data_IF_317938235964
#
_entry.id   IF_317938235964
#
_cell.length_a   1.000
_cell.length_b   1.000
_cell.length_c   1.000
_cell.angle_alpha   90.00
_cell.angle_beta   90.00
_cell.angle_gamma   90.00
#
_symmetry.space_group_name_H-M   'P 1'
#
loop_
_entity.id
_entity.type
_entity.pdbx_description
1 polymer ?
#
# COMPACT_ATOMS: atom_id res chain seq x y z
N UNK A 1 -2.87 17.30 -15.33
CA UNK A 1 -3.82 17.11 -13.99
C UNK A 1 -3.52 18.04 -13.44
N UNK A 2 -4.59 18.12 -12.33
CA UNK A 2 -4.73 19.23 -11.13
C UNK A 2 -3.89 18.55 -10.44
N UNK A 3 -3.36 19.21 -9.46
CA UNK A 3 -2.37 18.45 -8.44
C UNK A 3 -3.64 17.78 -7.32
N UNK A 4 -3.71 16.77 -6.99
CA UNK A 4 -4.32 16.33 -5.71
C UNK A 4 -3.65 16.98 -4.03
N UNK A 5 -4.78 16.82 -3.42
CA UNK A 5 -4.53 17.39 -1.86
C UNK A 5 -5.61 17.37 -1.13
N UNK A 6 -5.03 17.14 0.00
CA UNK A 6 -6.36 16.73 0.93
C UNK A 6 -8.00 17.45 1.10
N UNK A 7 -7.87 18.42 0.22
CA UNK A 7 -8.68 19.37 0.21
C UNK A 7 -9.80 18.64 -1.07
N UNK A 8 -9.03 18.66 -1.95
CA UNK A 8 -10.04 18.16 -3.33
C UNK A 8 -9.79 16.77 -3.88
N UNK A 9 -9.59 16.03 -2.56
CA UNK A 9 -9.12 14.31 -2.71
C UNK A 9 -9.75 13.76 -1.58
N UNK A 10 -10.49 14.66 -0.48
CA UNK A 10 -11.08 14.04 0.64
C UNK A 10 -11.38 12.92 0.79
N UNK A 11 -12.52 12.85 -0.01
CA UNK A 11 -13.26 11.66 -0.43
C UNK A 11 -12.55 10.00 -0.66
N UNK A 12 -11.13 10.17 -1.70
CA UNK A 12 -10.54 9.15 -2.01
C UNK A 12 -9.43 9.16 -0.92
N UNK A 13 -8.98 10.44 -0.28
CA UNK A 13 -8.10 9.90 0.80
C UNK A 13 -9.02 9.15 2.12
N UNK A 14 -10.22 9.34 2.33
CA UNK A 14 -11.04 8.65 3.68
C UNK A 14 -10.75 7.05 2.88
N UNK A 15 -11.66 7.02 1.49
CA UNK A 15 -11.54 5.36 1.32
C UNK A 15 -9.93 4.52 1.32
N UNK A 16 -8.95 5.38 0.75
CA UNK A 16 -7.56 4.73 1.00
C UNK A 16 -7.44 4.46 2.45
N UNK A 17 -7.13 5.45 3.13
CA UNK A 17 -7.35 5.30 5.06
C UNK A 17 -8.24 4.53 5.70
N UNK A 18 -8.93 4.31 5.13
CA UNK A 18 -10.15 3.00 5.59
C UNK A 18 -9.47 1.91 5.39
N UNK A 19 -9.24 1.46 4.05
CA UNK A 19 -8.76 0.15 3.62
C UNK A 19 -7.46 -0.14 4.41
N UNK A 20 -7.09 0.98 3.81
CA UNK A 20 -5.48 0.53 4.98
C UNK A 20 -5.58 0.38 6.57
N UNK A 21 -6.63 0.84 7.10
CA UNK A 21 -7.02 0.13 8.39
C UNK A 21 -7.28 -1.09 8.21
N UNK A 22 -8.47 -1.48 7.19
CA UNK A 22 -9.13 -2.68 7.76
C UNK A 22 -7.90 -3.83 7.58
N UNK A 23 -7.14 -4.10 6.42
CA UNK A 23 -6.39 -4.58 5.83
C UNK A 23 -5.42 -5.59 7.27
N UNK A 24 -5.64 -4.50 8.39
CA UNK A 24 -4.85 -5.18 9.27
C UNK A 24 -5.71 -6.29 10.08
N UNK A 25 -7.19 -6.40 9.97
CA UNK A 25 -7.46 -7.32 10.24
C UNK A 25 -8.16 -6.41 11.55
N UNK A 26 -7.77 -5.80 12.20
CA UNK A 26 -8.42 -4.64 13.16
C UNK A 26 -10.40 -4.82 12.87
N UNK A 27 -10.77 -5.70 12.78
CA UNK A 27 -12.19 -5.32 12.50
C UNK A 27 -13.12 -5.36 13.26
N UNK A 28 -14.14 -3.94 13.57
CA UNK A 28 -15.32 -3.92 14.62
C UNK A 28 -16.36 -5.04 14.74
N UNK A 29 -16.43 -5.57 15.85
CA UNK A 29 -17.58 -6.42 15.99
C UNK A 29 -17.51 -7.70 15.42
N UNK A 30 -16.53 -7.76 14.83
CA UNK A 30 -15.75 -9.41 14.56
C UNK A 30 -14.84 -10.06 15.12
N UNK A 31 -14.81 -11.01 16.02
CA UNK A 31 -13.23 -11.93 16.72
C UNK A 31 -12.38 -12.07 15.81
N UNK A 32 -11.27 -11.78 16.44
CA UNK A 32 -10.45 -12.19 14.97
C UNK A 32 -9.81 -13.34 15.06
N UNK A 33 -9.80 -14.60 14.38
CA UNK A 33 -10.04 -15.80 14.08
C UNK A 33 -8.41 -16.05 15.28
N UNK A 34 -8.12 -17.42 15.99
CA UNK A 34 -7.20 -17.24 16.70
C UNK A 34 -6.38 -17.82 15.85
N UNK A 35 -5.87 -17.59 14.44
CA UNK A 35 -4.46 -17.71 13.94
C UNK A 35 -3.98 -16.97 14.11
N UNK A 36 -2.77 -17.00 13.99
CA UNK A 36 -1.87 -15.70 14.24
C UNK A 36 -1.69 -15.29 13.16
N UNK A 37 -2.23 -15.31 11.39
CA UNK A 37 -1.91 -14.32 10.94
C UNK A 37 -3.05 -13.65 9.99
N UNK A 38 -4.28 -13.71 10.58
CA UNK A 38 -5.59 -13.13 10.18
C UNK A 38 -5.77 -13.09 9.00
N UNK A 39 -5.79 -14.12 7.97
CA UNK A 39 -5.83 -14.28 6.69
C UNK A 39 -7.11 -14.88 6.68
N UNK A 40 -8.20 -15.21 7.78
CA UNK A 40 -9.02 -15.61 7.14
C UNK A 40 -10.61 -14.76 8.37
N UNK A 41 -9.85 -13.15 8.39
CA UNK A 41 -10.54 -12.33 9.26
C UNK A 41 -11.68 -12.46 8.03
N UNK A 42 -13.03 -11.59 8.73
CA UNK A 42 -13.97 -11.76 7.58
C UNK A 42 -14.36 -10.30 6.82
N UNK A 43 -13.34 -10.02 6.18
CA UNK A 43 -12.89 -8.77 5.16
C UNK A 43 -14.30 -8.70 4.44
N UNK A 44 -14.55 -9.70 3.87
CA UNK A 44 -15.87 -9.60 2.73
C UNK A 44 -17.38 -9.07 3.59
N UNK A 45 -17.27 -9.84 4.91
CA UNK A 45 -18.65 -9.85 5.48
C UNK A 45 -18.27 -8.15 6.24
N UNK A 46 -17.36 -7.89 6.62
CA UNK A 46 -17.07 -6.50 7.29
C UNK A 46 -17.56 -5.40 6.20
N UNK A 47 -16.85 -5.45 5.14
CA UNK A 47 -16.68 -4.50 4.04
C UNK A 47 -18.33 -4.41 3.26
N UNK A 48 -18.99 -5.64 3.00
CA UNK A 48 -20.44 -5.81 2.97
C UNK A 48 -21.05 -5.02 3.66
N UNK A 49 -20.65 -4.64 4.88
CA UNK A 49 -21.64 -3.72 6.39
C UNK A 49 -21.55 -2.57 6.48
N UNK A 50 -20.50 -2.29 5.60
CA UNK A 50 -20.18 -0.82 5.46
C UNK A 50 -20.15 -0.24 4.42
N UNK A 51 -21.22 1.01 4.38
CA UNK A 51 -21.30 1.94 3.53
C UNK A 51 -20.25 3.41 3.46
N UNK A 52 -20.44 4.01 2.54
CA UNK A 52 -20.08 5.57 2.66
C UNK A 52 -21.28 6.38 2.74
N UNK A 53 -21.57 7.81 3.30
CA UNK A 53 -22.18 8.22 3.41
C UNK A 53 -22.73 8.83 1.63
N UNK A 54 -23.88 8.46 1.00
CA UNK A 54 -24.11 8.60 -0.71
C UNK A 54 -23.85 7.16 -1.30
N UNK A 55 -22.90 6.59 -0.66
CA UNK A 55 -21.84 5.38 -1.22
C UNK A 55 -22.60 3.92 -1.83
N UNK A 56 -22.49 3.37 -2.51
CA UNK A 56 -22.94 1.52 -1.99
C UNK A 56 -21.70 1.07 -0.94
N UNK A 57 -22.20 -0.49 -0.36
CA UNK A 57 -21.54 -0.92 0.51
C UNK A 57 -20.42 -1.47 -0.43
N UNK A 58 -19.14 -1.90 0.47
CA UNK A 58 -18.12 -1.88 -0.45
C UNK A 58 -17.90 -3.34 -0.74
N UNK A 59 -17.86 -4.25 -2.12
CA UNK A 59 -16.96 -5.07 -2.49
C UNK A 59 -15.77 -5.39 -2.41
N UNK A 60 -15.31 -6.30 -1.68
CA UNK A 60 -14.00 -7.18 -1.84
C UNK A 60 -14.33 -7.73 -3.26
N UNK A 61 -12.85 -7.20 -3.84
CA UNK A 61 -12.61 -8.32 -5.45
C UNK A 61 -11.64 -9.50 -5.04
N UNK A 62 -11.86 -10.53 -6.01
CA UNK A 62 -11.48 -11.81 -5.26
C UNK A 62 -11.08 -12.36 -6.88
N UNK A 63 -10.17 -13.46 -6.58
CA UNK A 63 -10.19 -14.33 -8.38
C UNK A 63 -11.54 -14.80 -9.07
N UNK A 64 -12.65 -14.89 -8.44
CA UNK A 64 -14.18 -14.60 -8.93
C UNK A 64 -14.62 -13.70 -9.66
N UNK A 65 -13.93 -12.31 -9.31
CA UNK A 65 -14.24 -10.97 -9.46
C UNK A 65 -13.05 -10.76 -11.08
N UNK A 66 -12.09 -11.35 -10.65
CA UNK A 66 -10.38 -11.01 -11.18
C UNK A 66 -10.28 -12.09 -12.13
N UNK A 67 -11.23 -12.44 -13.51
CA UNK A 67 -11.53 -13.58 -14.50
C UNK A 67 -9.76 -13.55 -14.93
N UNK A 68 -8.88 -12.20 -15.12
CA UNK A 68 -7.61 -12.54 -15.26
C UNK A 68 -6.28 -12.98 -14.35
N UNK A 69 -6.72 -12.86 -13.27
CA UNK A 69 -5.85 -12.92 -11.79
C UNK A 69 -5.09 -14.26 -12.06
N UNK A 70 -4.23 -14.60 -12.11
CA UNK A 70 -3.05 -15.76 -12.60
C UNK A 70 -2.04 -15.39 -11.12
N UNK A 71 -2.20 -16.26 -9.80
CA UNK A 71 -1.00 -15.98 -8.85
C UNK A 71 0.11 -16.39 -9.22
N UNK A 72 0.39 -16.62 -10.41
CA UNK A 72 1.81 -17.51 -11.10
C UNK A 72 2.33 -18.21 -9.83
N UNK A 73 1.70 -18.78 -8.84
CA UNK A 73 2.41 -19.84 -8.05
C UNK A 73 2.83 -19.11 -7.10
N UNK A 74 2.93 -17.61 -7.05
CA UNK A 74 3.33 -16.59 -5.81
C UNK A 74 2.46 -15.95 -5.25
N UNK A 75 1.37 -16.69 -5.80
CA UNK A 75 0.00 -15.69 -4.70
C UNK A 75 -1.50 -16.09 -4.90
N UNK A 76 -2.23 -15.76 -3.88
CA UNK A 76 -3.42 -16.44 -3.93
C UNK A 76 -4.43 -15.51 -3.59
N UNK A 77 -6.00 -15.54 -3.19
CA UNK A 77 -6.61 -15.32 -2.51
C UNK A 77 -7.41 -16.12 -1.17
N UNK A 78 -7.13 -15.54 -0.10
CA UNK A 78 -8.32 -16.11 1.13
C UNK A 78 -9.69 -16.19 0.38
N UNK A 79 -10.30 -17.00 1.31
CA UNK A 79 -11.47 -17.54 1.28
C UNK A 79 -12.30 -15.87 1.61
N UNK A 80 -12.22 -14.90 2.44
CA UNK A 80 -12.52 -13.97 2.48
C UNK A 80 -12.13 -12.40 1.95
N UNK A 81 -11.29 -12.84 1.04
CA UNK A 81 -11.06 -12.07 -0.25
C UNK A 81 -9.58 -11.28 0.01
N UNK A 82 -8.69 -11.55 1.28
CA UNK A 82 -7.76 -10.94 1.53
C UNK A 82 -6.33 -11.70 0.47
N UNK A 83 -5.82 -11.15 -0.45
CA UNK A 83 -4.69 -11.38 -1.17
C UNK A 83 -3.59 -12.08 -0.40
N UNK A 84 -2.60 -12.81 -0.65
CA UNK A 84 -1.50 -13.28 0.41
C UNK A 84 -0.57 -13.67 -1.03
N UNK A 85 0.60 -13.32 -1.00
CA UNK A 85 1.71 -13.37 -1.74
C UNK A 85 2.58 -13.68 -1.28
N UNK A 86 3.94 -14.78 -1.73
CA UNK A 86 4.35 -15.05 -0.76
C UNK A 86 6.15 -14.90 -1.69
N UNK A 87 7.32 -14.72 -1.22
CA UNK A 87 8.34 -14.47 -1.58
C UNK A 87 9.35 -15.20 -0.83
N UNK A 88 10.20 -16.26 -1.30
CA UNK A 88 11.31 -16.76 -0.73
C UNK A 88 12.66 -16.12 -0.65
N UNK A 89 12.86 -15.58 0.61
CA UNK A 89 13.77 -14.70 1.47
C UNK A 89 15.36 -15.62 1.45
N UNK A 90 14.88 -17.29 1.56
CA UNK A 90 16.21 -17.53 2.23
C UNK A 90 15.92 -18.99 1.95
N UNK A 91 16.41 -19.85 1.87
CA UNK A 91 15.69 -21.78 2.41
C UNK A 91 15.04 -21.42 3.77
N UNK A 92 13.96 -21.85 3.18
CA UNK A 92 12.91 -22.18 4.59
C UNK A 92 12.51 -21.06 5.36
N UNK A 93 12.72 -19.66 4.89
CA UNK A 93 12.18 -18.42 4.86
C UNK A 93 11.22 -18.05 3.98
N UNK A 94 10.12 -17.51 3.78
CA UNK A 94 9.58 -16.91 3.74
C UNK A 94 8.67 -15.73 3.78
N UNK A 95 8.93 -14.79 3.01
CA UNK A 95 8.32 -13.28 3.37
C UNK A 95 6.49 -13.54 2.68
N UNK A 96 5.97 -12.54 3.16
CA UNK A 96 4.21 -12.73 2.47
C UNK A 96 3.67 -10.83 2.86
N UNK A 97 3.47 -10.83 1.13
CA UNK A 97 2.26 -9.75 1.08
C UNK A 97 1.30 -9.76 1.17
N UNK A 98 0.66 -9.14 2.34
CA UNK A 98 -0.92 -9.20 2.13
C UNK A 98 -1.17 -7.94 1.67
N UNK A 99 -2.81 -7.95 1.31
CA UNK A 99 -3.09 -6.66 0.73
C UNK A 99 -4.87 -7.03 -0.10
N UNK A 100 -5.64 -6.14 0.21
CA UNK A 100 -7.08 -5.67 -0.62
C UNK A 100 -7.16 -5.14 -1.81
N UNK A 101 -7.98 -5.87 -2.48
CA UNK A 101 -8.39 -5.23 -3.69
C UNK A 101 -9.80 -4.91 -3.19
N UNK A 102 -10.55 -3.74 -2.86
CA UNK A 102 -11.77 -3.68 -2.93
C UNK A 102 -12.29 -2.45 -3.86
N UNK A 103 -14.08 -2.35 -4.22
CA UNK A 103 -14.93 -1.64 -5.09
C UNK A 103 -15.88 -0.70 -3.61
N UNK A 104 -16.04 0.71 -4.33
CA UNK A 104 -17.36 0.96 -3.29
C UNK A 104 -17.86 1.89 -4.79
N UNK A 105 -19.44 1.94 -4.94
CA UNK A 105 -19.60 2.58 -6.78
C UNK A 105 -18.57 2.83 -7.66
N UNK A 106 -18.44 3.63 -8.45
CA UNK A 106 -17.30 3.82 -8.73
C UNK A 106 -15.44 4.11 -8.35
N UNK A 107 -15.18 3.54 -7.14
CA UNK A 107 -14.18 3.90 -6.90
C UNK A 107 -13.91 2.52 -6.75
N UNK A 108 -12.30 2.31 -6.70
CA UNK A 108 -11.49 0.92 -6.23
C UNK A 108 -10.35 1.22 -5.98
N UNK A 109 -10.48 0.74 -4.90
CA UNK A 109 -9.37 0.92 -4.03
C UNK A 109 -8.13 -0.32 -3.71
N UNK A 110 -7.14 -0.16 -4.25
CA UNK A 110 -5.92 -1.14 -4.11
C UNK A 110 -5.09 -1.10 -2.42
N UNK A 111 -4.90 -2.03 -1.70
CA UNK A 111 -4.73 -1.41 -0.52
C UNK A 111 -3.14 -2.37 -0.44
N UNK A 112 -1.81 -2.12 0.43
CA UNK A 112 -1.15 -2.92 0.92
C UNK A 112 -1.08 -3.68 2.57
N UNK A 113 -0.97 -4.14 3.25
CA UNK A 113 -0.82 -4.42 4.61
C UNK A 113 0.48 -4.00 4.59
N UNK A 114 0.89 -3.01 5.89
CA UNK A 114 2.75 -3.03 6.59
C UNK A 114 2.61 -4.29 7.20
N UNK A 115 4.06 -4.07 7.86
CA UNK A 115 4.10 -5.73 9.00
C UNK A 115 3.24 -4.82 10.12
N UNK A 116 2.90 -6.16 10.94
CA UNK A 116 2.04 -6.23 12.22
C UNK A 116 3.30 -6.91 13.02
N UNK A 117 3.80 -6.86 14.08
CA UNK A 117 4.44 -7.93 15.14
C UNK A 117 5.65 -9.15 14.16
N UNK A 118 5.57 -8.71 12.89
CA UNK A 118 6.40 -10.04 12.22
C UNK A 118 7.86 -9.46 12.41
N UNK A 119 8.65 -9.49 13.83
CA UNK A 119 10.02 -8.74 13.98
C UNK A 119 10.70 -9.34 13.21
N UNK A 120 10.92 -10.56 12.42
CA UNK A 120 12.23 -10.69 11.62
C UNK A 120 12.56 -10.17 10.26
N UNK A 121 11.37 -9.93 9.81
CA UNK A 121 11.41 -8.72 8.48
C UNK A 121 12.10 -7.32 8.66
N UNK A 122 11.20 -6.99 9.72
CA UNK A 122 11.46 -5.37 10.23
C UNK A 122 12.71 -5.23 10.71
N UNK A 123 12.86 -5.84 12.11
CA UNK A 123 14.01 -5.98 12.77
C UNK A 123 15.55 -6.82 12.23
N UNK A 124 15.24 -7.22 11.12
CA UNK A 124 16.10 -7.70 9.92
C UNK A 124 16.75 -6.73 8.83
N UNK A 125 15.85 -5.59 8.74
CA UNK A 125 15.92 -4.55 7.62
C UNK A 125 16.17 -4.54 6.64
N UNK A 126 15.45 -6.19 6.10
CA UNK A 126 15.84 -6.67 4.83
C UNK A 126 14.45 -5.89 4.17
N UNK A 127 13.39 -5.82 4.26
CA UNK A 127 12.19 -5.19 3.68
C UNK A 127 12.49 -3.90 3.75
N UNK A 128 13.33 -3.08 4.06
CA UNK A 128 13.80 -1.87 3.90
C UNK A 128 14.92 -1.54 3.47
N UNK A 129 16.33 -2.69 2.73
CA UNK A 129 16.30 -2.41 1.55
C UNK A 129 16.36 -2.64 0.36
N UNK A 130 16.99 -1.89 -1.17
CA UNK A 130 16.34 -1.97 -2.14
C UNK A 130 15.88 -3.11 -2.48
N UNK A 131 17.00 -4.37 -2.53
CA UNK A 131 16.71 -5.81 -2.49
C UNK A 131 15.71 -6.57 -2.14
N UNK A 132 14.94 -5.85 -0.82
CA UNK A 132 14.25 -6.58 0.25
C UNK A 132 12.62 -6.13 -0.55
N UNK A 133 12.51 -4.71 -0.13
CA UNK A 133 11.28 -4.01 -0.53
C UNK A 133 11.12 -4.43 -1.98
N UNK A 134 11.89 -4.35 -3.09
CA UNK A 134 11.80 -5.22 -4.59
C UNK A 134 11.08 -6.42 -4.41
N UNK A 135 11.82 -7.59 -3.46
CA UNK A 135 10.91 -8.63 -3.71
C UNK A 135 9.78 -8.46 -3.00
N UNK A 136 9.85 -8.10 -2.00
CA UNK A 136 8.47 -7.94 -1.33
C UNK A 136 7.43 -7.38 -2.07
N UNK A 137 7.26 -6.05 -2.64
CA UNK A 137 6.56 -5.37 -4.07
C UNK A 137 6.28 -6.75 -5.50
N UNK A 138 7.20 -7.29 -5.15
CA UNK A 138 6.99 -8.29 -6.27
C UNK A 138 5.95 -9.58 -6.04
N UNK A 139 6.02 -9.58 -4.41
CA UNK A 139 4.92 -10.31 -4.35
C UNK A 139 3.62 -10.05 -4.19
N UNK A 140 3.13 -8.53 -4.57
CA UNK A 140 2.05 -8.05 -5.21
C UNK A 140 1.76 -8.06 -6.51
N UNK A 141 2.91 -8.21 -7.26
CA UNK A 141 2.56 -8.09 -8.76
C UNK A 141 1.73 -8.54 -9.22
N UNK A 142 1.14 -10.14 -9.40
CA UNK A 142 -0.17 -10.39 -9.71
C UNK A 142 -1.84 -9.97 -9.25
N UNK A 143 -1.71 -9.34 -8.15
CA UNK A 143 -2.31 -8.59 -7.76
C UNK A 143 -2.70 -6.85 -8.48
N UNK A 144 -1.29 -6.51 -8.42
CA UNK A 144 -1.74 -5.32 -9.47
C UNK A 144 -1.94 -4.83 -10.60
N UNK A 145 -1.46 -6.17 -11.13
CA UNK A 145 -2.09 -6.90 -12.77
C UNK A 145 -3.46 -6.96 -13.02
N UNK A 146 -3.83 -7.62 -11.41
CA UNK A 146 -5.12 -7.84 -11.97
C UNK A 146 -6.09 -6.38 -11.24
N UNK A 147 -5.54 -5.60 -10.83
CA UNK A 147 -6.08 -4.39 -10.57
C UNK A 147 -6.13 -3.55 -11.50
N UNK A 148 -5.41 -3.38 -12.33
CA UNK A 148 -4.90 -3.05 -13.86
C UNK A 148 -6.21 -3.42 -14.79
N UNK A 149 -6.22 -4.39 -15.35
CA UNK A 149 -6.84 -5.00 -15.64
C UNK A 149 -8.79 -5.02 -15.61
N UNK A 150 -8.50 -4.83 -14.03
CA UNK A 150 -10.13 -4.70 -13.58
C UNK A 150 -10.32 -3.37 -14.23
N UNK A 151 -9.60 -2.32 -13.75
CA UNK A 151 -10.20 -0.95 -13.87
C UNK A 151 -10.61 -0.78 -15.70
N UNK A 152 -9.26 -1.72 -16.18
CA UNK A 152 -9.12 -1.26 -17.72
C UNK A 152 -10.43 -1.83 -18.46
N UNK A 153 -10.80 -2.72 -17.82
CA UNK A 153 -12.02 -3.07 -18.33
C UNK A 153 -13.61 -2.80 -18.19
N UNK A 154 -13.30 -2.21 -16.66
CA UNK A 154 -14.97 -1.55 -16.17
C UNK A 154 -14.98 0.01 -16.61
N UNK A 155 -15.32 0.64 -17.01
CA UNK A 155 -15.45 1.78 -18.07
C UNK A 155 -16.50 2.57 -16.83
N UNK A 156 -17.14 2.33 -15.90
CA UNK A 156 -17.99 2.98 -14.66
C UNK A 156 -17.07 3.25 -13.70
N UNK A 157 -15.48 2.48 -13.78
CA UNK A 157 -15.13 2.94 -12.69
C UNK A 157 -14.23 4.07 -12.50
N UNK A 158 -13.99 5.05 -12.05
CA UNK A 158 -13.96 6.49 -12.38
C UNK A 158 -13.00 7.08 -11.28
N UNK A 159 -12.34 6.22 -10.37
CA UNK A 159 -11.86 6.72 -9.23
C UNK A 159 -10.58 5.43 -8.97
N UNK A 160 -9.61 4.98 -9.32
CA UNK A 160 -8.60 4.31 -8.52
C UNK A 160 -7.62 4.67 -7.65
N UNK A 161 -7.79 3.97 -6.42
CA UNK A 161 -7.03 4.25 -5.33
C UNK A 161 -5.79 3.81 -5.12
N UNK A 162 -4.80 4.03 -5.01
CA UNK A 162 -3.56 2.51 -3.62
C UNK A 162 -3.34 3.48 -2.52
N UNK A 163 -3.24 2.47 -1.78
CA UNK A 163 -2.97 3.13 -0.22
C UNK A 163 -2.35 1.79 0.40
N UNK A 164 -1.94 2.40 1.87
CA UNK A 164 -1.18 1.55 2.64
C UNK A 164 -0.40 2.34 3.68
N UNK A 165 -0.11 2.11 5.22
CA UNK A 165 -0.03 2.34 5.84
C UNK A 165 1.81 1.49 6.71
N UNK A 166 3.09 2.31 7.18
CA UNK A 166 3.65 1.95 7.70
C UNK A 166 4.65 1.45 6.02
N UNK A 167 4.86 0.25 6.51
CA UNK A 167 5.73 -0.67 5.10
C UNK A 167 4.44 -0.63 3.95
N UNK A 168 2.96 -0.63 4.39
CA UNK A 168 2.37 -0.77 3.32
C UNK A 168 2.55 0.80 2.66
N UNK A 169 2.82 1.83 3.25
CA UNK A 169 3.21 3.29 2.46
C UNK A 169 4.37 2.95 1.95
N UNK A 170 5.06 2.61 2.32
CA UNK A 170 6.56 2.44 1.50
C UNK A 170 6.37 1.54 0.30
N UNK A 171 5.06 0.73 0.01
CA UNK A 171 4.90 -0.47 -0.90
C UNK A 171 3.96 0.54 -2.23
N UNK A 172 3.34 1.65 -1.29
CA UNK A 172 2.46 2.88 -2.55
C UNK A 172 3.55 3.60 -2.96
N UNK A 173 5.39 4.09 -2.28
CA UNK A 173 5.66 4.64 -2.72
C UNK A 173 6.51 4.05 -3.88
N UNK A 174 6.58 2.81 -3.95
CA UNK A 174 7.54 1.78 -5.34
C UNK A 174 6.75 1.56 -6.03
N UNK A 175 4.85 1.50 -5.49
CA UNK A 175 4.64 1.67 -6.80
C UNK A 175 3.92 3.00 -7.84
N UNK A 176 4.39 4.34 -7.16
CA UNK A 176 4.53 5.53 -7.61
C UNK A 176 5.56 5.39 -8.68
N UNK A 177 6.50 4.78 -8.52
CA UNK A 177 7.70 4.66 -9.42
C UNK A 177 7.94 3.54 -10.31
N UNK A 178 7.28 2.40 -10.18
CA UNK A 178 7.14 1.07 -11.17
C UNK A 178 6.11 0.83 -11.67
N UNK A 179 4.70 1.17 -11.20
CA UNK A 179 3.30 0.95 -11.97
C UNK A 179 2.61 2.30 -12.18
N UNK A 180 2.52 2.87 -11.43
CA UNK A 180 1.85 4.07 -11.19
C UNK A 180 1.44 4.79 -12.93
N UNK A 181 2.60 4.92 -13.95
CA UNK A 181 3.04 5.26 -15.24
C UNK A 181 1.51 4.74 -16.15
N UNK A 182 1.98 2.94 -15.56
CA UNK A 182 0.68 2.42 -16.44
C UNK A 182 -0.64 2.45 -16.18
N UNK A 183 -1.05 2.76 -15.11
CA UNK A 183 -2.44 3.33 -14.59
C UNK A 183 -3.03 4.83 -15.47
N UNK A 184 -1.88 5.52 -15.24
CA UNK A 184 -2.02 7.12 -15.48
C UNK A 184 -2.22 6.52 -17.28
N UNK A 185 -1.83 6.01 -17.94
CA UNK A 185 -2.03 5.64 -19.44
C UNK A 185 -3.37 5.41 -19.79
N UNK A 186 -3.91 4.17 -19.13
CA UNK A 186 -5.14 3.59 -19.02
C UNK A 186 -6.00 4.96 -19.36
N UNK A 187 -5.87 5.91 -18.79
CA UNK A 187 -7.20 7.14 -18.84
C UNK A 187 -8.64 6.60 -18.65
N UNK A 188 -8.57 5.49 -17.76
CA UNK A 188 -9.82 4.87 -17.54
C UNK A 188 -10.32 4.99 -15.98
N UNK A 189 -9.68 5.50 -15.24
CA UNK A 189 -9.93 5.79 -14.08
C UNK A 189 -8.85 7.23 -13.34
N UNK A 190 -8.96 8.01 -12.36
CA UNK A 190 -8.35 9.10 -11.92
C UNK A 190 -7.70 8.34 -11.04
N UNK A 191 -5.74 8.18 -11.22
CA UNK A 191 -5.01 7.69 -10.15
C UNK A 191 -5.08 8.68 -8.72
N UNK A 192 -5.17 8.06 -7.87
CA UNK A 192 -5.07 8.43 -6.37
C UNK A 192 -4.07 7.76 -5.31
N UNK A 193 -2.67 8.31 -5.08
CA UNK A 193 -2.03 7.34 -4.30
C UNK A 193 -2.15 8.23 -2.84
N UNK A 194 -2.11 7.08 -1.84
CA UNK A 194 -1.90 7.68 -0.87
C UNK A 194 -1.37 6.60 0.55
N UNK A 195 0.05 7.77 0.73
CA UNK A 195 1.00 6.45 1.17
C UNK A 195 1.19 7.18 2.96
N UNK A 196 0.30 6.17 3.71
CA UNK A 196 0.32 6.52 5.48
C UNK A 196 1.40 5.96 5.71
N UNK A 197 2.54 7.16 7.17
CA UNK A 197 3.57 6.90 7.72
C UNK A 197 4.74 6.05 6.71
N UNK A 198 4.41 6.16 5.37
CA UNK A 198 5.63 5.61 4.69
C UNK A 198 7.31 5.72 5.05
N UNK A 199 8.01 5.10 5.15
CA UNK A 199 9.85 4.81 5.36
C UNK A 199 10.31 5.31 4.34
N UNK A 200 9.64 5.43 3.03
CA UNK A 200 10.08 5.90 2.17
C UNK A 200 10.63 4.75 1.65
N UNK A 201 11.52 5.09 0.55
CA UNK A 201 12.26 3.77 -0.61
C UNK A 201 13.56 3.70 -0.35
N UNK A 202 14.44 2.88 -0.82
CA UNK A 202 16.15 3.11 -0.91
C UNK A 202 16.50 3.77 -1.93
N UNK A 203 17.85 4.38 -1.55
CA UNK A 203 18.20 5.24 -2.76
C UNK A 203 18.59 4.25 -3.53
N UNK A 204 19.16 3.21 -3.63
CA UNK A 204 20.21 2.12 -4.48
C UNK A 204 19.03 1.74 -5.28
N UNK A 205 17.67 1.75 -4.91
CA UNK A 205 16.41 0.88 -5.92
C UNK A 205 16.73 1.31 -7.25
N UNK A 206 17.02 2.75 -7.96
CA UNK A 206 17.35 2.37 -9.52
C UNK A 206 18.93 1.65 -9.81
N UNK A 207 19.64 1.93 -8.49
CA UNK A 207 20.78 0.85 -9.67
C UNK A 207 20.36 -0.92 -9.80
N UNK A 208 19.71 -1.24 -9.22
CA UNK A 208 18.68 -2.76 -9.57
C UNK A 208 18.10 -2.81 -10.90
N UNK A 209 17.71 -2.05 -11.24
CA UNK A 209 17.47 -1.94 -12.53
C UNK A 209 18.52 -2.04 -13.50
N UNK A 210 19.67 -0.97 -12.90
CA UNK A 210 20.91 -0.60 -14.13
C UNK A 210 21.62 -1.86 -14.35
N UNK A 211 21.36 -3.22 -13.50
CA UNK A 211 22.41 -4.12 -13.22
C UNK A 211 21.40 -5.55 -13.69
N UNK A 212 20.35 -5.07 -14.49
CA UNK A 212 19.20 -6.24 -15.03
C UNK A 212 19.07 -7.61 -13.29
N UNK A 213 18.97 -6.85 -12.43
CA UNK A 213 18.57 -8.02 -11.57
C UNK A 213 16.75 -8.32 -11.40
N UNK A 214 16.48 -6.71 -11.61
CA UNK A 214 14.57 -6.40 -12.09
C UNK A 214 14.55 -5.38 -13.34
N UNK A 215 13.63 -6.25 -14.63
CA UNK A 215 13.72 -5.20 -15.19
C UNK A 215 11.89 -4.43 -14.99
N UNK A 216 12.47 -3.06 -14.58
CA UNK A 216 11.56 -2.43 -14.35
C UNK A 216 11.33 -0.53 -15.01
N UNK A 217 10.37 -0.38 -16.09
CA UNK A 217 10.65 1.21 -16.73
C UNK A 217 9.91 2.01 -15.43
N UNK A 218 11.28 2.17 -14.85
CA UNK A 218 10.94 3.22 -13.78
C UNK A 218 10.86 4.56 -14.19
N UNK A 219 9.83 4.96 -13.41
CA UNK A 219 9.31 6.24 -13.86
C UNK A 219 10.16 7.27 -13.22
N UNK A 220 11.50 7.50 -14.32
CA UNK A 220 12.87 8.69 -14.25
C UNK A 220 12.06 10.36 -13.70
N UNK A 221 10.67 10.26 -14.13
CA UNK A 221 10.36 11.65 -13.73
C UNK A 221 10.04 11.60 -12.05
N UNK A 222 9.90 10.41 -11.41
CA UNK A 222 9.88 10.89 -9.85
C UNK A 222 11.18 10.59 -9.20
N UNK A 223 12.40 10.43 -9.92
CA UNK A 223 13.67 9.72 -9.51
C UNK A 223 14.05 11.22 -9.31
N UNK A 224 14.76 11.56 -8.58
CA UNK A 224 16.13 12.21 -8.80
C UNK A 224 17.49 11.91 -9.46
N UNK A 225 18.43 12.86 -9.22
CA UNK A 225 19.63 12.23 -9.46
C UNK A 225 20.62 12.86 -8.66
N UNK A 226 21.67 12.18 -8.34
CA UNK A 226 22.64 12.37 -7.15
C UNK A 226 23.87 12.06 -8.40
N UNK A 227 24.97 13.49 -8.52
CA UNK A 227 26.26 13.50 -9.68
C UNK A 227 26.16 12.76 -10.85
N UNK A 228 25.04 12.81 -11.22
CA UNK A 228 24.97 11.96 -12.48
C UNK A 228 24.39 10.48 -12.77
N UNK A 229 24.71 10.23 -11.32
CA UNK A 229 23.85 8.62 -11.14
C UNK A 229 22.46 8.71 -10.64
N UNK A 230 21.62 7.49 -11.23
CA UNK A 230 20.34 6.91 -10.51
C UNK A 230 20.61 7.45 -9.11
N UNK A 231 19.52 7.91 -8.59
CA UNK A 231 19.83 7.83 -6.92
C UNK A 231 18.73 8.55 -6.40
N UNK A 232 17.88 8.13 -5.18
CA UNK A 232 16.82 8.64 -4.79
C UNK A 232 16.87 9.49 -4.01
N UNK A 233 17.18 10.50 -4.08
CA UNK A 233 17.58 11.28 -2.69
C UNK A 233 16.10 12.15 -2.02
N UNK A 234 15.17 12.41 -3.01
CA UNK A 234 13.82 13.03 -2.80
C UNK A 234 13.05 11.81 -3.61
N UNK A 235 11.63 11.45 -3.38
CA UNK A 235 10.82 10.75 -4.33
C UNK A 235 9.93 12.28 -4.73
N UNK A 236 9.85 12.46 -5.44
CA UNK A 236 9.56 14.11 -6.31
C UNK A 236 7.87 13.05 -7.02
N UNK A 237 7.52 13.93 -5.76
CA UNK A 237 5.35 13.14 -5.40
C UNK A 237 4.73 13.77 -6.80
N UNK A 238 4.20 12.71 -7.78
CA UNK A 238 3.64 12.99 -8.65
C UNK A 238 1.96 13.82 -8.33
N UNK A 239 1.59 14.64 -9.18
CA UNK A 239 0.10 15.14 -8.74
C UNK A 239 -0.53 14.12 -8.29
N UNK A 240 -0.74 13.35 -8.47
CA UNK A 240 -1.87 12.36 -8.10
C UNK A 240 -1.34 11.49 -6.85
N UNK A 241 -0.51 12.05 -6.14
CA UNK A 241 0.04 11.23 -4.76
C UNK A 241 0.13 12.44 -3.70
N UNK A 242 -0.44 11.75 -2.31
CA UNK A 242 -0.33 12.23 -0.82
C UNK A 242 0.18 11.19 -0.14
N UNK A 243 0.97 12.28 0.17
CA UNK A 243 1.57 11.64 1.68
C UNK A 243 1.26 12.32 2.70
N UNK A 244 0.74 11.34 4.02
CA UNK A 244 0.01 11.23 5.41
C UNK A 244 1.20 10.74 6.46
N UNK A 245 1.94 11.90 6.41
CA UNK A 245 3.41 11.38 7.70
C UNK A 245 2.41 11.65 9.22
N UNK A 246 3.01 10.37 10.42
CA UNK A 246 2.55 10.39 11.28
C UNK A 246 3.84 11.21 11.94
N UNK A 247 3.45 12.36 13.45
CA UNK A 247 4.61 12.94 14.20
C UNK A 247 5.45 12.15 14.78
N UNK A 248 5.01 11.03 15.02
CA UNK A 248 5.77 10.07 15.84
C UNK A 248 6.69 8.81 14.80
N UNK A 249 6.62 8.72 13.50
CA UNK A 249 7.08 8.01 12.64
C UNK A 249 7.95 8.63 11.40
N UNK A 250 8.58 9.75 11.65
CA UNK A 250 9.29 10.63 10.69
C UNK A 250 10.52 9.64 10.01
N UNK A 251 10.32 8.45 9.59
CA UNK A 251 11.01 7.54 8.48
C UNK A 251 11.71 8.42 7.60
N UNK A 252 12.87 9.17 7.72
CA UNK A 252 13.38 9.73 6.72
C UNK A 252 14.74 8.65 6.25
N UNK A 253 14.84 7.71 5.12
CA UNK A 253 15.50 6.79 5.04
C UNK A 253 15.72 5.85 5.97
N UNK A 254 15.58 4.53 5.34
CA UNK A 254 15.69 3.36 6.55
C UNK A 254 16.95 2.90 6.03
N UNK A 255 18.04 3.46 5.23
CA UNK A 255 19.69 3.89 5.60
C UNK A 255 20.00 4.00 6.90
N UNK A 256 19.30 5.07 7.68
CA UNK A 256 19.96 5.98 8.58
C UNK A 256 18.72 5.09 9.96
N UNK A 257 18.73 4.08 10.20
CA UNK A 257 18.30 3.95 11.57
C UNK A 257 19.41 3.41 12.41
N UNK A 258 20.21 4.98 12.63
CA UNK A 258 21.27 4.00 13.29
C UNK A 258 20.81 4.81 14.82
N UNK A 259 21.02 3.94 15.79
CA UNK A 259 21.12 4.14 17.11
C UNK A 259 20.38 4.03 18.19
N UNK A 260 18.82 4.47 17.96
CA UNK A 260 18.03 4.61 18.83
C UNK A 260 17.07 3.40 19.02
N UNK A 261 17.51 2.24 19.34
CA UNK A 261 17.12 0.99 19.81
C UNK A 261 16.90 1.11 21.43
N UNK A 262 16.15 1.99 21.84
CA UNK A 262 16.38 2.28 23.35
C UNK A 262 15.11 3.25 24.01
N UNK A 263 13.55 3.09 23.70
CA UNK A 263 12.47 2.85 24.66
C UNK A 263 11.84 2.18 24.63
N UNK A 264 11.26 1.63 25.44
CA UNK A 264 10.08 0.33 25.65
C UNK A 264 9.06 1.21 25.61
N UNK A 265 8.16 0.07 24.74
CA UNK A 265 6.49 0.34 24.43
C UNK A 265 6.14 0.56 25.95
N UNK A 266 5.54 1.67 26.31
CA UNK A 266 4.13 1.62 27.32
C UNK A 266 3.40 1.67 26.37
N UNK A 267 2.24 0.72 27.02
CA UNK A 267 1.37 0.60 26.56
C UNK A 267 0.02 1.66 27.51
N UNK A 268 -0.11 2.74 26.81
CA UNK A 268 -1.53 3.74 27.53
C UNK A 268 -2.20 4.25 26.11
N UNK A 269 -2.51 4.39 26.67
CA UNK A 269 -3.83 3.98 25.30
C UNK A 269 -4.48 5.96 25.38
N UNK A 270 -5.26 6.03 24.43
CA UNK A 270 -6.16 7.23 23.80
C UNK A 270 -5.35 8.66 23.55
N UNK A 271 -4.92 8.90 22.44
CA UNK A 271 -5.34 9.88 21.16
C UNK A 271 -4.37 10.09 20.05
N UNK A 272 -4.95 9.67 19.08
CA UNK A 272 -4.74 10.19 17.90
C UNK A 272 -4.42 11.68 17.95
N UNK A 273 -3.61 12.41 18.35
CA UNK A 273 -3.23 13.65 18.15
C UNK A 273 -2.98 14.42 16.80
N UNK A 274 -3.69 14.79 16.17
CA UNK A 274 -3.54 15.67 14.65
C UNK A 274 -2.63 17.00 15.19
N UNK A 275 -1.55 17.19 15.03
CA UNK A 275 -0.62 18.28 15.39
C UNK A 275 -0.61 19.23 14.29
N UNK A 276 -1.60 20.34 13.90
CA UNK A 276 -1.47 21.34 12.86
C UNK A 276 -1.97 20.81 11.38
N UNK A 277 -3.48 20.25 11.34
CA UNK A 277 -3.95 20.00 10.10
C UNK A 277 -5.21 20.14 10.66
N UNK A 278 -6.17 21.15 10.97
CA UNK A 278 -7.39 21.54 11.44
C UNK A 278 -8.58 21.42 10.01
N UNK A 279 -8.69 20.04 10.64
CA UNK A 279 -9.65 19.19 10.20
C UNK A 279 -10.96 19.52 10.95
N UNK A 280 -11.05 20.71 10.24
CA UNK A 280 -12.85 20.93 10.87
C UNK A 280 -13.40 19.83 11.63
N UNK A 281 -14.23 19.83 12.53
CA UNK A 281 -14.79 18.32 13.38
C UNK A 281 -15.55 17.89 12.07
N UNK A 282 -15.78 16.87 11.44
CA UNK A 282 -16.35 15.81 10.78
C UNK A 282 -17.21 15.02 11.87
N UNK A 283 -18.73 15.50 12.39
CA UNK A 283 -19.20 14.81 13.43
C UNK A 283 -20.03 13.50 12.83
N UNK A 284 -19.52 12.12 13.27
CA UNK A 284 -20.10 10.93 13.01
C UNK A 284 -21.64 10.90 14.02
#
# INVERSE_FOLDING_TARGET
MPVRTLFNSAELVEAGMFLARVVYGDLPGYAQDSDSQDWNDPYRQYLATVSRPGGSAWQVLSAQDLPTFSGNGIGTFSATGLYVGEAWVSAGNKEYGEGLLARNGDTVVLTFRGTDERLDSFLGLQAFTAAGSLTLYNTYKPLIDAAYDYVASHSDVKHFVVSGHSLGGTLVDLFAILDAQRFRDLNAAELTMVSIASAGVDEDLPKYNAFGAYNFDANTAVIDTFLGLPHITNLITPADYISIANSDDRVRFPGLLDGDASTPWTSDGDQLVYNDVLLGRLHF
#
